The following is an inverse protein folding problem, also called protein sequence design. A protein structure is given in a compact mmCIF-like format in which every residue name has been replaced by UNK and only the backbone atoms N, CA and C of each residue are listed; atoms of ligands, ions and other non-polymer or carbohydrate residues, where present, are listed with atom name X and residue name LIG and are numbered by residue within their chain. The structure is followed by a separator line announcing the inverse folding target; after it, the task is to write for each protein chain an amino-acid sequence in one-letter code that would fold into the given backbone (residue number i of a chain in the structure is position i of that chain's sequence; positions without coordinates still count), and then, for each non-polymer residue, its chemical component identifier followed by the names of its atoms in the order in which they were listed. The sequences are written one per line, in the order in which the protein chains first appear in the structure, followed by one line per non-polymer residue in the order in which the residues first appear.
data_IF_000052538780
#
_entry.id   IF_000052538780
#
_cell.length_a   1.000
_cell.length_b   1.000
_cell.length_c   1.000
_cell.angle_alpha   90.00
_cell.angle_beta   90.00
_cell.angle_gamma   90.00
#
_symmetry.space_group_name_H-M   'P 1'
#
loop_
_entity.id
_entity.type
_entity.pdbx_description
1 polymer ?
#
# COMPACT_ATOMS: atom_id res chain seq x y z
N UNK A 1 -11.51 -21.95 17.62
CA UNK A 1 -10.81 -20.90 18.67
C UNK A 1 -10.14 -20.39 18.47
N UNK A 2 -9.18 -19.69 17.63
CA UNK A 2 -8.38 -18.56 17.58
C UNK A 2 -8.48 -17.52 17.46
N UNK A 3 -9.84 -17.29 16.88
CA UNK A 3 -10.24 -15.94 16.86
C UNK A 3 -11.04 -15.19 18.32
N UNK A 4 -11.56 -16.03 19.39
CA UNK A 4 -12.27 -15.74 20.49
C UNK A 4 -11.19 -15.45 21.42
N UNK A 5 -10.04 -15.97 21.50
CA UNK A 5 -8.63 -15.69 22.51
C UNK A 5 -7.97 -14.47 22.19
N UNK A 6 -8.22 -13.71 20.57
CA UNK A 6 -8.31 -12.39 20.64
C UNK A 6 -9.21 -11.27 20.45
N UNK A 7 -10.33 -11.85 20.51
CA UNK A 7 -11.90 -11.09 21.02
C UNK A 7 -11.54 -10.57 22.42
N UNK A 8 -11.65 -11.94 23.27
CA UNK A 8 -11.27 -11.60 25.12
C UNK A 8 -10.26 -11.15 25.20
N UNK A 9 -8.63 -10.76 24.61
CA UNK A 9 -8.36 -9.75 24.73
C UNK A 9 -8.54 -8.56 24.69
N UNK A 10 -9.11 -8.05 23.68
CA UNK A 10 -9.36 -6.63 23.04
C UNK A 10 -10.29 -6.49 24.46
N UNK A 11 -10.95 -6.96 24.51
CA UNK A 11 -12.36 -6.82 25.68
C UNK A 11 -11.82 -6.53 26.81
N UNK A 12 -10.79 -7.25 27.35
CA UNK A 12 -9.64 -7.50 28.79
C UNK A 12 -8.81 -5.72 28.79
N UNK A 13 -8.37 -5.45 27.37
CA UNK A 13 -7.59 -4.00 27.06
C UNK A 13 -8.85 -2.60 26.93
N UNK A 14 -10.49 -3.15 26.74
CA UNK A 14 -10.95 -1.58 26.51
C UNK A 14 -11.26 -1.91 27.89
N UNK A 15 -11.81 -2.51 29.32
CA UNK A 15 -12.19 -2.58 30.15
C UNK A 15 -11.33 -2.02 31.40
N UNK A 16 -9.53 -2.66 30.86
CA UNK A 16 -8.66 -1.76 31.88
C UNK A 16 -7.97 -0.22 31.66
N UNK A 17 -8.53 0.52 30.58
CA UNK A 17 -8.51 1.59 30.11
C UNK A 17 -7.07 1.82 30.11
N UNK A 18 -6.14 0.70 29.69
CA UNK A 18 -4.58 0.77 29.53
C UNK A 18 -4.04 1.59 28.18
N UNK A 19 -4.08 2.67 28.21
CA UNK A 19 -3.43 3.71 27.64
C UNK A 19 -2.00 3.40 27.35
N UNK A 20 -1.91 2.37 26.07
CA UNK A 20 -0.52 2.10 25.71
C UNK A 20 -0.12 2.73 25.24
N UNK A 21 0.92 4.28 25.48
CA UNK A 21 1.71 4.88 24.67
C UNK A 21 1.85 4.47 22.73
N UNK A 22 0.83 4.73 22.06
CA UNK A 22 1.52 4.48 20.74
C UNK A 22 3.19 4.33 19.90
N UNK A 23 3.19 5.62 20.88
CA UNK A 23 4.50 6.34 20.85
C UNK A 23 5.58 4.83 21.05
N UNK A 24 5.70 4.50 21.97
CA UNK A 24 6.46 3.40 21.99
C UNK A 24 6.61 2.49 21.78
N UNK A 25 5.34 1.93 20.97
CA UNK A 25 5.14 0.59 20.08
C UNK A 25 5.73 0.95 18.97
N UNK A 26 5.47 2.29 18.35
CA UNK A 26 5.44 2.71 17.36
C UNK A 26 7.31 3.16 16.86
N UNK A 27 6.89 3.96 18.22
CA UNK A 27 9.22 4.22 18.08
C UNK A 27 9.73 3.04 18.33
N UNK A 28 9.55 2.02 19.05
CA UNK A 28 10.76 1.12 18.45
C UNK A 28 10.54 0.10 17.12
N UNK A 29 9.70 0.40 16.64
CA UNK A 29 9.09 -0.28 15.15
C UNK A 29 10.10 0.55 14.18
N UNK A 30 9.64 1.70 14.37
CA UNK A 30 10.89 3.05 13.67
C UNK A 30 11.72 3.04 13.63
N UNK A 31 12.37 2.81 14.90
CA UNK A 31 13.75 2.68 15.41
C UNK A 31 14.39 1.55 14.51
N UNK A 32 13.72 0.60 14.98
CA UNK A 32 14.36 -0.89 13.76
C UNK A 32 14.31 -0.83 12.24
N UNK A 33 13.66 0.26 12.02
CA UNK A 33 13.30 0.32 10.35
C UNK A 33 14.58 1.47 10.34
N UNK A 34 14.99 2.84 10.50
CA UNK A 34 15.58 3.55 10.72
C UNK A 34 17.61 2.64 10.64
N UNK A 35 17.58 1.83 11.14
CA UNK A 35 18.94 1.19 11.28
C UNK A 35 19.25 0.25 10.06
N UNK A 36 18.01 -0.12 9.29
CA UNK A 36 18.14 -0.68 8.21
C UNK A 36 18.77 0.43 7.05
N UNK A 37 18.78 2.06 7.40
CA UNK A 37 18.96 2.97 6.16
C UNK A 37 20.17 3.56 6.60
N UNK A 38 21.39 2.84 7.19
CA UNK A 38 22.54 3.37 7.86
C UNK A 38 23.49 2.81 7.63
N UNK A 39 23.81 2.52 6.58
CA UNK A 39 25.29 2.03 6.32
C UNK A 39 25.81 2.68 5.52
N UNK A 40 27.28 3.31 6.04
CA UNK A 40 28.09 4.76 4.68
C UNK A 40 28.20 3.85 3.71
N UNK A 41 27.81 4.45 2.60
CA UNK A 41 28.97 4.45 1.45
C UNK A 41 30.34 3.81 1.24
N UNK A 42 29.85 2.50 0.11
CA UNK A 42 30.76 2.30 -0.48
C UNK A 42 29.97 1.77 -1.76
N UNK A 43 30.46 2.55 -2.92
CA UNK A 43 29.98 3.13 -4.63
C UNK A 43 29.84 1.08 -5.05
N UNK A 44 28.41 1.00 -4.79
CA UNK A 44 28.29 -0.34 -6.13
C UNK A 44 26.58 -0.85 -5.73
N UNK A 45 26.05 -0.78 -6.84
CA UNK A 45 24.90 -1.12 -7.10
C UNK A 45 24.06 -1.82 -6.27
N UNK A 46 22.43 -0.58 -6.13
CA UNK A 46 20.96 -1.47 -6.48
C UNK A 46 20.55 -2.37 -5.31
N UNK A 47 20.64 -1.23 -4.24
CA UNK A 47 19.04 -1.46 -3.30
C UNK A 47 18.41 -0.56 -3.37
N UNK A 48 17.80 -1.16 -4.53
CA UNK A 48 16.22 -1.04 -4.78
C UNK A 48 15.36 -1.84 -3.49
N UNK A 49 14.61 -1.39 -2.93
CA UNK A 49 13.76 -2.60 -2.01
C UNK A 49 13.12 -3.11 -3.54
N UNK A 50 14.02 -4.40 -3.18
CA UNK A 50 13.04 -5.65 -4.06
C UNK A 50 11.80 -5.82 -3.49
N UNK A 51 10.87 -5.15 -4.10
CA UNK A 51 9.46 -5.20 -4.09
C UNK A 51 9.58 -6.77 -4.71
N UNK A 52 9.08 -7.81 -4.27
CA UNK A 52 9.15 -9.24 -4.63
C UNK A 52 9.08 -9.30 -6.07
N UNK A 53 10.04 -9.66 -6.31
CA UNK A 53 9.60 -9.49 -8.56
C UNK A 53 8.72 -10.93 -8.65
N UNK A 54 9.02 -12.03 -7.91
CA UNK A 54 8.27 -13.03 -8.00
C UNK A 54 7.03 -13.04 -7.70
N UNK A 55 6.27 -12.02 -7.05
CA UNK A 55 4.97 -11.92 -7.08
C UNK A 55 3.76 -11.66 -7.98
N UNK A 56 4.39 -11.63 -8.89
CA UNK A 56 3.79 -10.93 -10.35
C UNK A 56 4.95 -11.99 -11.61
N UNK A 57 4.80 -12.96 -11.17
CA UNK A 57 5.25 -13.94 -12.18
C UNK A 57 3.71 -14.90 -12.54
N UNK A 58 2.68 -14.30 -12.31
CA UNK A 58 1.50 -15.45 -13.01
C UNK A 58 1.12 -13.70 -14.69
N UNK A 59 1.72 -15.20 -15.60
CA UNK A 59 1.33 -14.89 -16.79
C UNK A 59 1.74 -14.17 -18.16
N UNK A 60 3.09 -14.32 -18.89
CA UNK A 60 3.32 -13.42 -19.82
C UNK A 60 2.00 -13.62 -20.62
N UNK A 61 1.61 -12.67 -21.25
CA UNK A 61 0.41 -12.51 -22.18
C UNK A 61 1.08 -12.64 -23.41
N UNK A 62 1.01 -13.94 -23.61
CA UNK A 62 1.19 -13.83 -25.69
C UNK A 62 0.34 -13.25 -26.23
N UNK A 63 1.20 -12.16 -26.87
CA UNK A 63 0.42 -10.95 -27.72
C UNK A 63 -0.38 -9.88 -27.63
N UNK A 64 -0.37 -9.10 -26.95
CA UNK A 64 -1.32 -8.22 -26.16
C UNK A 64 0.00 -7.17 -25.58
N UNK A 65 -0.05 -5.82 -27.08
CA UNK A 65 0.92 -5.03 -26.88
C UNK A 65 0.87 -4.61 -25.40
N UNK A 66 1.41 -4.73 -24.52
CA UNK A 66 2.00 -4.59 -23.01
C UNK A 66 1.78 -2.84 -23.17
N UNK A 67 2.32 -1.89 -23.82
CA UNK A 67 2.70 -0.79 -24.15
C UNK A 67 0.76 -0.47 -23.80
N UNK A 68 0.59 -1.20 -24.63
CA UNK A 68 -0.80 -0.22 -24.61
C UNK A 68 -1.58 -0.49 -23.29
N UNK A 69 -1.53 -1.50 -23.37
CA UNK A 69 -2.26 -2.05 -21.98
C UNK A 69 -1.87 -1.26 -20.23
N UNK A 70 -0.28 -0.89 -20.46
CA UNK A 70 0.30 0.31 -19.68
C UNK A 70 -0.93 1.50 -19.66
N UNK A 71 -1.25 2.27 -20.95
CA UNK A 71 -1.54 3.22 -21.24
C UNK A 71 -3.17 3.22 -20.73
N UNK A 72 -3.91 2.46 -20.90
CA UNK A 72 -4.98 2.19 -20.77
C UNK A 72 -5.60 2.38 -19.23
N UNK A 73 -4.51 1.37 -18.28
CA UNK A 73 -4.31 1.66 -17.15
C UNK A 73 -4.28 3.45 -16.62
N UNK A 74 -3.47 4.18 -16.95
CA UNK A 74 -3.11 5.23 -16.86
C UNK A 74 -3.89 5.75 -17.38
N UNK A 75 -4.36 5.94 -18.83
CA UNK A 75 -5.66 6.62 -19.17
C UNK A 75 -7.02 6.27 -18.13
N UNK A 76 -7.35 5.45 -17.96
CA UNK A 76 -8.79 5.29 -16.84
C UNK A 76 -8.23 5.65 -15.40
N UNK A 77 -7.16 5.73 -14.55
CA UNK A 77 -6.67 6.29 -13.47
C UNK A 77 -6.81 7.64 -13.34
N UNK A 78 -6.28 8.19 -14.74
CA UNK A 78 -6.53 9.91 -14.79
C UNK A 78 -8.34 10.08 -14.84
N UNK A 79 -8.76 9.48 -15.25
CA UNK A 79 -10.36 9.78 -15.86
C UNK A 79 -10.70 10.15 -14.35
N UNK A 80 -10.57 8.72 -13.79
CA UNK A 80 -11.31 8.60 -12.45
C UNK A 80 -10.64 9.74 -11.68
N UNK A 81 -9.10 10.50 -11.25
CA UNK A 81 -9.03 11.10 -10.44
C UNK A 81 -9.77 12.53 -11.20
N UNK A 82 -9.25 12.68 -12.22
CA UNK A 82 -10.39 14.42 -12.77
C UNK A 82 -11.67 14.35 -12.14
N UNK A 83 -12.34 13.43 -12.83
CA UNK A 83 -13.32 13.18 -12.40
C UNK A 83 -14.29 13.05 -10.65
N UNK A 84 -12.85 13.40 -9.76
CA UNK A 84 -13.10 13.37 -8.36
C UNK A 84 -13.73 12.22 -7.99
N UNK A 85 -13.36 10.82 -8.68
CA UNK A 85 -13.93 9.62 -8.25
C UNK A 85 -12.86 9.17 -7.81
N UNK A 86 -12.37 9.69 -6.43
CA UNK A 86 -10.97 8.93 -5.68
C UNK A 86 -10.89 7.42 -5.08
N UNK A 87 -12.30 7.27 -4.63
CA UNK A 87 -12.42 5.77 -4.33
C UNK A 87 -12.10 4.75 -5.29
N UNK A 88 -12.51 5.30 -6.50
CA UNK A 88 -12.49 3.85 -7.77
C UNK A 88 -11.14 4.12 -7.77
N UNK A 89 -10.61 5.44 -8.48
CA UNK A 89 -9.26 5.89 -8.74
C UNK A 89 -8.27 5.08 -8.07
N UNK A 90 -8.46 4.90 -6.43
CA UNK A 90 -8.06 4.31 -5.67
C UNK A 90 -7.59 2.81 -5.66
N UNK A 91 -9.21 2.10 -5.37
CA UNK A 91 -9.25 1.27 -5.72
C UNK A 91 -8.91 0.49 -7.67
N UNK A 92 -8.38 1.27 -8.17
CA UNK A 92 -8.45 0.67 -9.91
C UNK A 92 -6.49 0.57 -9.70
N UNK A 93 -5.97 1.69 -9.31
CA UNK A 93 -3.98 1.87 -9.03
C UNK A 93 -3.87 0.54 -7.78
N UNK A 94 -4.66 0.49 -6.69
CA UNK A 94 -4.33 -0.75 -6.07
C UNK A 94 -4.37 -2.18 -6.39
N UNK A 95 -5.52 -2.36 -7.55
CA UNK A 95 -5.66 -3.36 -8.61
C UNK A 95 -4.70 -3.90 -9.73
N UNK A 96 -3.99 -2.48 -10.11
CA UNK A 96 -3.65 -2.67 -11.29
C UNK A 96 -2.20 -3.68 -11.33
N UNK A 97 -2.43 -4.74 -12.75
CA UNK A 97 -1.68 -5.65 -12.94
C UNK A 97 -0.16 -5.50 -12.72
N UNK A 98 0.44 -5.92 -12.12
CA UNK A 98 2.02 -5.94 -11.94
C UNK A 98 2.53 -4.70 -11.13
N UNK A 99 1.75 -4.43 -10.36
CA UNK A 99 1.66 -3.32 -9.63
C UNK A 99 1.93 -2.06 -9.88
N UNK A 100 1.86 -1.62 -11.61
CA UNK A 100 2.11 -0.62 -12.35
C UNK A 100 1.25 0.83 -11.35
N UNK A 101 0.73 0.80 -11.17
CA UNK A 101 0.16 2.03 -10.35
C UNK A 101 0.33 2.14 -9.11
N UNK A 102 1.26 0.96 -8.02
CA UNK A 102 1.42 1.13 -7.13
C UNK A 102 2.62 1.53 -6.31
N UNK A 103 2.90 2.55 -6.86
CA UNK A 103 4.06 3.75 -6.86
C UNK A 103 4.15 4.78 -5.57
N UNK A 104 5.30 5.57 -5.87
CA UNK A 104 5.13 6.65 -5.17
C UNK A 104 4.67 7.66 -6.20
N UNK A 105 5.01 7.64 -7.46
CA UNK A 105 4.18 9.27 -7.96
C UNK A 105 2.68 8.94 -8.33
N UNK A 106 2.18 8.14 -8.16
CA UNK A 106 0.72 7.48 -7.89
C UNK A 106 0.59 8.04 -6.59
N UNK A 107 1.05 8.12 -5.56
CA UNK A 107 0.51 8.01 -4.11
C UNK A 107 0.91 10.10 -4.13
N UNK A 108 1.93 10.32 -4.63
CA UNK A 108 1.92 11.80 -4.63
C UNK A 108 0.54 12.97 -5.36
N UNK A 109 0.71 12.09 -6.29
CA UNK A 109 -1.42 12.37 -7.45
C UNK A 109 -2.56 12.23 -6.06
N UNK A 110 -2.49 11.71 -5.23
CA UNK A 110 -3.35 11.10 -4.84
C UNK A 110 -3.39 12.65 -2.97
N UNK A 111 -1.96 12.39 -2.66
CA UNK A 111 -1.53 13.61 -1.99
C UNK A 111 -1.38 15.44 -2.03
N UNK A 112 -1.70 15.58 -3.53
CA UNK A 112 -1.81 17.00 -3.73
C UNK A 112 -3.39 17.20 -4.47
N UNK A 113 -3.89 16.22 -4.24
CA UNK A 113 -5.87 16.20 -4.37
C UNK A 113 -6.24 17.34 -2.94
N UNK A 114 -6.93 18.53 -3.20
CA UNK A 114 -7.75 18.99 -1.69
C UNK A 114 -8.56 18.77 -1.53
N UNK A 115 -9.28 17.52 -1.05
CA UNK A 115 -10.68 17.20 -0.85
C UNK A 115 -11.48 17.96 -0.07
N UNK A 116 -12.61 17.97 -0.06
CA UNK A 116 -13.58 18.79 0.94
C UNK A 116 -13.16 18.39 2.40
N UNK A 117 -13.71 19.46 3.14
CA UNK A 117 -13.32 19.17 4.82
C UNK A 117 -14.04 18.03 5.17
N UNK A 118 -14.97 17.79 4.84
CA UNK A 118 -15.80 16.87 5.12
C UNK A 118 -15.54 15.13 4.49
N UNK A 119 -15.02 14.97 3.55
CA UNK A 119 -14.49 13.91 2.75
C UNK A 119 -13.69 13.29 2.99
N UNK A 120 -13.01 12.32 3.02
CA UNK A 120 -11.80 11.52 3.34
C UNK A 120 -10.64 11.77 2.36
N UNK A 121 -9.34 12.09 3.22
CA UNK A 121 -8.25 12.38 2.09
C UNK A 121 -8.34 11.06 0.99
N UNK A 122 -7.69 11.73 -0.22
CA UNK A 122 -7.48 10.58 -1.71
C UNK A 122 -6.83 9.60 -0.93
N UNK A 123 -5.16 10.18 -0.53
CA UNK A 123 -4.12 9.39 0.22
C UNK A 123 -4.51 8.70 0.76
N UNK A 124 -5.28 8.55 1.99
CA UNK A 124 -5.75 7.87 3.11
C UNK A 124 -6.53 6.35 1.81
N UNK A 125 -7.60 7.06 1.03
CA UNK A 125 -8.11 6.26 0.07
C UNK A 125 -7.34 5.32 -0.33
N UNK A 126 -6.23 5.77 -0.90
CA UNK A 126 -5.01 4.53 -1.94
C UNK A 126 -4.72 3.59 -0.64
N UNK A 127 -4.04 4.39 0.48
CA UNK A 127 -3.53 3.32 1.16
C UNK A 127 -4.40 2.08 2.21
N UNK A 128 -5.81 2.45 2.17
CA UNK A 128 -6.54 1.53 2.56
C UNK A 128 -6.79 0.87 1.24
N UNK A 129 -7.13 0.83 0.03
CA UNK A 129 -7.46 -0.08 -1.26
C UNK A 129 -6.05 -0.91 -0.90
N UNK A 130 -5.02 -0.39 -1.21
CA UNK A 130 -3.87 -1.17 -0.93
C UNK A 130 -3.62 -2.09 0.38
N UNK A 131 -4.15 -1.89 1.55
CA UNK A 131 -4.19 -2.94 2.08
C UNK A 131 -5.15 -3.98 2.15
N UNK A 132 -6.43 -4.12 1.65
CA UNK A 132 -7.97 -4.71 1.45
C UNK A 132 -7.36 -5.31 -0.09
N UNK A 133 -6.24 -4.93 -1.03
CA UNK A 133 -6.28 -5.29 -2.30
C UNK A 133 -5.01 -6.55 -2.25
N UNK A 134 -4.04 -6.22 -0.97
CA UNK A 134 -2.65 -7.15 -0.53
C UNK A 134 -3.28 -8.68 -0.52
N UNK A 135 -4.01 -8.77 -0.03
CA UNK A 135 -4.19 -9.75 1.26
C UNK A 135 -4.30 -11.38 0.29
N UNK A 136 -3.90 -11.47 -0.77
CA UNK A 136 -3.14 -12.41 -1.28
C UNK A 136 -1.70 -13.10 -0.82
N UNK A 137 -1.55 -13.20 0.57
CA UNK A 137 -0.09 -13.34 1.23
C UNK A 137 -0.62 -14.95 0.93
N UNK A 138 0.65 -15.43 -0.05
CA UNK A 138 1.15 -16.49 -0.25
C UNK A 138 1.67 -16.87 1.14
N UNK A 139 0.81 -18.44 1.29
CA UNK A 139 1.77 -19.09 2.80
C UNK A 139 3.07 -19.66 2.56
N UNK A 140 3.69 -18.74 3.31
CA UNK A 140 5.49 -19.14 3.30
C UNK A 140 5.30 -20.92 3.53
N UNK A 141 5.26 -21.59 3.18
CA UNK A 141 5.49 -22.84 3.38
C UNK A 141 6.67 -23.37 3.46
#
# INVERSE_FOLDING_TARGET
MRLSCVVDRLTCWEQERQEVPLEGVLGSTLQNIQHLSSEPNDESHGSSCNIDSELFEDEEPTGVDESKLLQDHLDSFVELLESAQYEEAALHAARSPRGVLRNADTMELFAGVQAPPASTPPALLFFRALLFTTAKGDRLS
#
